data_IF_940022909237
#
_entry.id   IF_940022909237
#
_cell.length_a   1.000
_cell.length_b   1.000
_cell.length_c   1.000
_cell.angle_alpha   90.00
_cell.angle_beta   90.00
_cell.angle_gamma   90.00
#
_symmetry.space_group_name_H-M   'P 1'
#
loop_
_entity.id
_entity.type
_entity.pdbx_description
1 polymer ?
#
# COMPACT_ATOMS: atom_id res chain seq x y z
N UNK A 1 -23.98 5.74 2.31
CA UNK A 1 -22.73 6.48 1.74
C UNK A 1 -20.98 6.18 1.98
N UNK A 2 -21.06 5.87 3.35
CA UNK A 2 -20.12 5.88 4.05
C UNK A 2 -18.82 5.17 3.79
N UNK A 3 -19.49 3.77 3.32
CA UNK A 3 -19.01 2.59 2.68
C UNK A 3 -18.29 3.11 1.42
N UNK A 4 -19.18 3.60 0.46
CA UNK A 4 -18.39 3.68 -0.91
C UNK A 4 -17.56 4.88 -0.69
N UNK A 5 -17.73 5.42 -0.17
CA UNK A 5 -16.39 6.91 0.36
C UNK A 5 -14.83 6.16 0.65
N UNK A 6 -15.33 4.96 1.59
CA UNK A 6 -14.20 4.50 2.43
C UNK A 6 -13.74 3.55 0.93
N UNK A 7 -14.44 3.18 0.39
CA UNK A 7 -13.94 2.02 -1.28
C UNK A 7 -13.05 3.19 -2.10
N UNK A 8 -13.51 4.18 -2.42
CA UNK A 8 -13.26 4.83 -3.41
C UNK A 8 -11.76 5.44 -2.77
N UNK A 9 -11.39 5.68 -1.07
CA UNK A 9 -10.38 6.44 -0.83
C UNK A 9 -9.43 4.81 -0.35
N UNK A 10 -9.55 3.78 -0.33
CA UNK A 10 -9.01 2.85 -0.81
C UNK A 10 -8.30 2.48 -1.91
N UNK A 11 -9.15 2.60 -2.98
CA UNK A 11 -8.23 2.78 -3.86
C UNK A 11 -7.71 4.00 -4.55
N UNK A 12 -7.68 5.46 -3.98
CA UNK A 12 -6.95 6.47 -4.17
C UNK A 12 -5.32 6.39 -3.54
N UNK A 13 -6.06 5.18 -2.25
CA UNK A 13 -4.42 5.47 -1.30
C UNK A 13 -3.66 3.98 -1.78
N UNK A 14 -4.21 3.03 -2.20
CA UNK A 14 -4.08 2.13 -3.20
C UNK A 14 -2.90 2.35 -4.21
N UNK A 15 -2.77 3.33 -5.00
CA UNK A 15 -2.22 3.64 -6.27
C UNK A 15 -1.07 4.91 -6.01
N UNK A 16 -2.19 6.11 -5.21
CA UNK A 16 -1.49 6.72 -4.33
C UNK A 16 0.16 6.60 -3.71
N UNK A 17 0.14 5.83 -2.99
CA UNK A 17 1.27 5.12 -1.98
C UNK A 17 2.01 4.03 -2.46
N UNK A 18 1.30 3.33 -3.67
CA UNK A 18 2.04 2.39 -4.38
C UNK A 18 3.10 3.18 -4.89
N UNK A 19 2.93 4.88 -5.61
CA UNK A 19 4.14 5.53 -5.99
C UNK A 19 4.85 6.00 -5.36
N UNK A 20 4.50 6.67 -4.14
CA UNK A 20 4.85 7.43 -3.57
C UNK A 20 5.86 6.61 -2.49
N UNK A 21 5.23 5.55 -1.68
CA UNK A 21 5.73 5.25 -0.51
C UNK A 21 6.82 3.72 -0.91
N UNK A 22 6.29 3.00 -1.99
CA UNK A 22 7.12 1.89 -2.24
C UNK A 22 8.66 1.68 -2.35
N UNK A 23 9.34 3.18 -3.14
CA UNK A 23 10.82 3.12 -3.35
C UNK A 23 11.04 2.80 -1.68
N UNK A 24 10.76 3.26 -0.89
CA UNK A 24 11.23 3.47 0.71
C UNK A 24 10.79 2.70 1.56
N UNK A 25 10.02 2.15 1.11
CA UNK A 25 9.47 0.27 1.65
C UNK A 25 10.43 -0.96 1.43
N UNK A 26 10.61 -0.73 -0.05
CA UNK A 26 11.66 -2.10 -0.70
C UNK A 26 13.08 -1.63 -0.24
N UNK A 27 13.38 -0.35 -0.36
CA UNK A 27 14.81 -0.34 -0.23
C UNK A 27 15.42 -1.06 1.64
N UNK A 28 13.85 -0.27 2.20
CA UNK A 28 13.87 -0.97 4.04
C UNK A 28 13.86 -2.70 4.21
N UNK A 29 13.23 -3.25 3.03
CA UNK A 29 12.71 -4.53 3.38
C UNK A 29 13.82 -5.20 2.26
N UNK A 30 14.70 -4.62 1.77
CA UNK A 30 15.87 -5.29 0.55
C UNK A 30 16.95 -4.95 1.85
N UNK A 31 17.16 -4.32 2.90
CA UNK A 31 18.12 -3.91 3.82
C UNK A 31 18.06 -4.86 5.01
N UNK A 32 16.68 -5.13 5.33
CA UNK A 32 16.55 -6.30 6.57
C UNK A 32 16.08 -7.71 6.27
N UNK A 33 16.41 -7.88 4.78
CA UNK A 33 16.16 -9.48 4.62
C UNK A 33 17.43 -9.77 3.66
N UNK A 34 18.10 -9.06 3.49
CA UNK A 34 19.20 -8.91 2.65
C UNK A 34 19.18 -9.33 1.28
N UNK A 35 18.47 -9.05 0.42
CA UNK A 35 18.00 -9.15 -0.91
C UNK A 35 18.88 -8.94 -1.81
N UNK A 36 19.34 -9.76 -2.72
CA UNK A 36 20.58 -9.90 -3.56
C UNK A 36 20.01 -9.48 -4.82
N UNK A 37 20.25 -8.28 -5.27
CA UNK A 37 19.63 -8.08 -6.75
C UNK A 37 19.92 -9.38 -7.95
N UNK A 38 18.86 -9.69 -8.81
CA UNK A 38 18.59 -10.58 -9.23
C UNK A 38 17.28 -11.02 -9.93
N UNK A 39 16.87 -12.25 -10.51
CA UNK A 39 15.41 -12.24 -10.79
C UNK A 39 14.47 -13.18 -9.41
N UNK A 40 15.21 -13.41 -8.36
CA UNK A 40 14.82 -14.10 -7.72
C UNK A 40 14.00 -12.53 -6.58
N UNK A 41 15.30 -11.64 -6.42
CA UNK A 41 15.00 -10.79 -5.85
C UNK A 41 13.92 -9.63 -6.57
N UNK A 42 14.03 -9.60 -7.50
CA UNK A 42 12.97 -9.20 -8.11
C UNK A 42 11.96 -9.86 -7.56
N UNK A 43 11.35 -10.69 -7.84
CA UNK A 43 10.21 -11.41 -7.71
C UNK A 43 9.51 -11.62 -6.28
N UNK A 44 10.90 -11.93 -5.48
CA UNK A 44 10.61 -11.38 -3.91
C UNK A 44 9.61 -9.93 -4.17
N UNK A 45 10.31 -8.93 -4.21
CA UNK A 45 10.20 -7.18 -3.85
C UNK A 45 8.78 -7.16 -4.65
N UNK A 46 8.30 -7.76 -5.88
CA UNK A 46 7.04 -7.97 -5.97
C UNK A 46 5.74 -8.31 -5.59
N UNK A 47 6.22 -9.85 -4.78
CA UNK A 47 5.38 -10.49 -4.30
C UNK A 47 5.64 -9.84 -2.89
N UNK A 48 6.23 -9.01 -1.81
CA UNK A 48 6.12 -8.26 -0.94
C UNK A 48 4.78 -6.69 -1.30
N UNK A 49 5.10 -6.08 -2.72
CA UNK A 49 4.69 -5.20 -2.95
C UNK A 49 3.21 -5.79 -3.33
N UNK A 50 2.71 -6.49 -3.93
CA UNK A 50 1.16 -7.54 -3.85
C UNK A 50 0.68 -7.76 -3.03
N UNK A 51 1.63 -8.73 -1.99
CA UNK A 51 0.78 -9.59 -0.97
C UNK A 51 0.77 -8.53 0.87
N UNK A 52 1.70 -7.88 0.88
CA UNK A 52 1.72 -6.72 1.61
C UNK A 52 1.13 -5.38 1.75
N UNK A 53 1.91 -4.52 0.74
CA UNK A 53 1.93 -3.24 0.67
C UNK A 53 0.61 -2.70 0.06
N UNK A 54 0.16 -3.56 -1.35
CA UNK A 54 -1.24 -3.12 -1.76
C UNK A 54 -2.01 -3.07 -0.85
N UNK A 55 -2.31 -4.65 0.18
CA UNK A 55 -3.43 -4.66 1.33
C UNK A 55 -3.50 -3.59 2.43
N UNK A 56 -2.10 -3.23 2.32
CA UNK A 56 -2.02 -2.02 3.60
C UNK A 56 -2.29 -0.94 3.32
N UNK A 57 -1.85 -0.44 2.28
CA UNK A 57 -2.29 0.58 1.42
C UNK A 57 -4.27 0.77 1.06
N UNK A 58 -4.26 -0.05 0.85
CA UNK A 58 -5.40 -0.30 0.62
C UNK A 58 -6.88 -0.13 2.07
N UNK A 59 -5.95 -0.82 2.87
CA UNK A 59 -6.45 -0.87 4.24
C UNK A 59 -6.88 0.93 5.01
N UNK A 60 -5.62 1.23 4.59
CA UNK A 60 -5.44 2.79 5.26
C UNK A 60 -6.17 3.80 4.44
N UNK A 61 -6.48 3.14 3.04
CA UNK A 61 -7.26 4.22 2.89
C UNK A 61 -8.61 4.02 2.78
N UNK A 62 -9.04 2.69 3.36
CA UNK A 62 -10.77 2.34 3.83
C UNK A 62 -11.00 3.35 4.91
N UNK A 63 -9.72 2.39 5.92
CA UNK A 63 -10.14 3.79 7.63
C UNK A 63 -10.11 5.09 7.23
N UNK A 64 -9.10 5.80 6.61
CA UNK A 64 -9.12 6.84 6.29
C UNK A 64 -10.13 7.81 5.48
N UNK A 65 -11.16 7.04 4.64
CA UNK A 65 -12.16 7.31 4.20
C UNK A 65 -13.49 7.12 4.44
N UNK A 66 -13.33 6.17 5.65
CA UNK A 66 -14.46 6.28 6.58
C UNK A 66 -14.29 7.39 7.91
N UNK A 67 -13.66 7.04 8.14
CA UNK A 67 -13.28 8.49 9.17
C UNK A 67 -13.60 10.17 8.56
N UNK A 68 -13.19 10.05 7.04
CA UNK A 68 -13.74 11.33 6.78
C UNK A 68 -14.70 11.31 6.54
N UNK A 69 -15.55 10.02 6.09
CA UNK A 69 -16.72 10.27 5.76
C UNK A 69 -17.65 10.91 7.01
N UNK A 70 -17.78 9.87 8.35
CA UNK A 70 -18.10 10.10 9.96
C UNK A 70 -17.79 11.40 10.18
N UNK A 71 -16.50 11.90 9.71
CA UNK A 71 -16.62 13.61 10.53
C UNK A 71 -16.57 14.73 9.71
N UNK A 72 -16.97 14.22 8.42
CA UNK A 72 -17.57 15.44 7.52
C UNK A 72 -18.88 15.40 6.36
N UNK A 73 -19.24 14.29 6.07
CA UNK A 73 -20.21 13.56 5.11
C UNK A 73 -21.58 12.91 6.10
#
# INVERSE_FOLDING_TARGET
>A
MKYLTALIFGFVFLFGLSFLITPYLNEIYIYYNDIQPGPDGESELFSFFMYVQWPVFFLIGLIVGYLMHIKYL
#
